data_IF_442546531314
#
_entry.id   IF_442546531314
#
_cell.length_a   1.000
_cell.length_b   1.000
_cell.length_c   1.000
_cell.angle_alpha   90.00
_cell.angle_beta   90.00
_cell.angle_gamma   90.00
#
_symmetry.space_group_name_H-M   'P 1'
#
loop_
_entity.id
_entity.type
_entity.pdbx_description
1 polymer ?
#
# COMPACT_ATOMS: atom_id res chain seq x y z
N UNK A 1 8.25 62.92 -37.03
CA UNK A 1 8.07 61.48 -37.65
C UNK A 1 9.03 60.01 -36.29
N UNK A 2 10.07 60.27 -37.28
CA UNK A 2 11.49 59.48 -36.62
C UNK A 2 11.21 59.03 -34.51
N UNK A 3 10.53 59.97 -33.72
CA UNK A 3 10.22 59.76 -32.52
C UNK A 3 8.74 58.50 -32.26
N UNK A 4 8.33 58.80 -33.10
CA UNK A 4 7.03 57.51 -33.02
C UNK A 4 7.03 56.31 -33.25
N UNK A 5 7.93 56.33 -34.61
CA UNK A 5 8.44 54.69 -35.21
C UNK A 5 9.41 54.18 -33.52
N UNK A 6 10.53 54.84 -33.38
CA UNK A 6 11.24 54.39 -32.08
C UNK A 6 10.48 53.85 -30.64
N UNK A 7 9.52 54.40 -30.36
CA UNK A 7 8.34 54.02 -29.23
C UNK A 7 7.31 52.93 -30.30
N UNK A 8 6.83 52.76 -31.40
CA UNK A 8 6.13 51.56 -31.35
C UNK A 8 7.04 50.60 -31.75
N UNK A 9 8.42 50.15 -32.40
CA UNK A 9 9.40 49.48 -32.13
C UNK A 9 9.87 49.02 -30.83
N UNK A 10 9.80 49.65 -29.78
CA UNK A 10 10.03 49.24 -28.43
C UNK A 10 9.02 49.00 -27.75
N UNK A 11 7.83 49.05 -27.95
CA UNK A 11 6.47 48.23 -27.15
C UNK A 11 6.27 46.77 -27.98
N UNK A 12 6.77 46.62 -29.49
CA UNK A 12 6.61 45.78 -30.06
C UNK A 12 7.78 44.74 -29.45
N UNK A 13 8.59 45.16 -29.38
CA UNK A 13 9.73 44.27 -28.46
C UNK A 13 9.31 43.88 -27.01
N UNK A 14 9.02 44.80 -26.43
CA UNK A 14 8.82 44.41 -24.81
C UNK A 14 7.13 43.33 -25.12
N UNK A 15 5.95 43.12 -26.12
CA UNK A 15 5.21 42.27 -25.99
C UNK A 15 6.00 41.17 -26.27
N UNK A 16 6.68 41.08 -27.08
CA UNK A 16 7.14 39.36 -27.77
C UNK A 16 7.87 38.65 -26.36
N UNK A 17 8.40 39.18 -25.29
CA UNK A 17 9.66 38.94 -24.56
C UNK A 17 8.21 38.63 -23.31
N UNK A 18 7.27 39.26 -23.38
CA UNK A 18 5.98 38.86 -22.57
C UNK A 18 5.68 37.34 -22.49
N UNK A 19 5.51 37.01 -23.54
CA UNK A 19 5.22 36.20 -24.55
C UNK A 19 5.96 34.72 -24.47
N UNK A 20 6.74 34.70 -24.35
CA UNK A 20 7.67 33.95 -24.36
C UNK A 20 7.97 32.91 -23.23
N UNK A 21 6.72 33.69 -21.90
CA UNK A 21 7.49 32.93 -20.31
C UNK A 21 6.62 31.88 -20.29
N UNK A 22 5.56 31.51 -20.86
CA UNK A 22 4.42 30.69 -20.68
C UNK A 22 4.55 29.13 -21.50
N UNK A 23 5.59 28.86 -21.59
CA UNK A 23 5.43 27.33 -22.64
C UNK A 23 6.75 26.88 -22.35
N UNK A 24 7.42 26.30 -21.20
CA UNK A 24 8.11 25.38 -20.79
C UNK A 24 7.18 24.73 -19.42
N UNK A 25 6.02 24.30 -19.05
CA UNK A 25 5.59 23.59 -18.06
C UNK A 25 5.04 22.45 -18.91
N UNK A 26 5.64 21.87 -19.96
CA UNK A 26 5.08 20.61 -20.45
C UNK A 26 4.41 19.61 -19.13
N UNK A 27 3.58 19.03 -19.64
CA UNK A 27 2.72 18.36 -18.36
C UNK A 27 3.80 17.06 -17.93
N UNK A 28 4.39 17.03 -17.00
CA UNK A 28 4.93 16.51 -16.19
C UNK A 28 4.66 15.51 -16.06
N UNK A 29 5.13 14.19 -16.59
CA UNK A 29 3.81 12.88 -16.54
C UNK A 29 3.60 12.78 -14.97
N UNK A 30 2.81 12.29 -14.16
CA UNK A 30 2.59 11.66 -13.02
C UNK A 30 3.96 10.78 -12.67
N UNK A 31 4.55 11.77 -11.74
CA UNK A 31 5.67 10.48 -11.09
C UNK A 31 5.15 9.08 -10.76
N UNK A 32 5.41 8.51 -11.85
CA UNK A 32 5.40 7.56 -11.54
C UNK A 32 5.67 6.64 -10.07
N UNK A 33 4.75 7.08 -8.68
CA UNK A 33 4.97 6.84 -7.18
C UNK A 33 5.13 5.50 -7.65
N UNK A 34 6.31 5.44 -6.46
CA UNK A 34 6.36 3.44 -6.25
C UNK A 34 5.56 3.01 -5.66
N UNK A 35 4.96 1.80 -6.40
CA UNK A 35 3.93 0.92 -5.72
C UNK A 35 3.86 0.87 -4.07
N UNK A 36 2.97 1.68 -3.37
CA UNK A 36 3.45 1.15 -2.18
C UNK A 36 2.09 0.07 -1.42
N UNK A 37 2.61 -0.50 -0.20
CA UNK A 37 2.13 -1.81 0.83
C UNK A 37 0.68 -1.09 1.00
N UNK A 38 -0.61 -1.46 0.96
CA UNK A 38 -1.48 -1.02 0.88
C UNK A 38 -2.32 -0.96 2.43
N UNK A 39 -1.62 -1.95 3.47
CA UNK A 39 -1.19 -1.90 4.93
C UNK A 39 -0.47 -0.98 5.40
N UNK A 40 0.84 -0.45 4.99
CA UNK A 40 1.78 0.49 5.78
C UNK A 40 1.97 1.62 5.33
N UNK A 41 1.70 1.58 3.67
CA UNK A 41 2.05 2.67 2.60
C UNK A 41 3.39 2.74 2.65
N UNK A 42 4.15 2.11 3.09
CA UNK A 42 5.61 1.75 2.85
C UNK A 42 5.87 1.36 0.82
N UNK A 43 7.01 1.40 0.48
CA UNK A 43 7.37 1.10 -0.51
C UNK A 43 7.24 -0.34 -0.86
N UNK A 44 6.38 -1.20 -1.82
CA UNK A 44 6.19 -2.17 -1.88
C UNK A 44 7.82 -3.12 -2.23
N UNK A 45 8.53 -4.31 -1.73
CA UNK A 45 9.89 -5.05 -2.09
C UNK A 45 9.51 -5.70 -2.83
N UNK A 46 7.92 -6.61 -3.26
CA UNK A 46 7.91 -7.06 -4.53
C UNK A 46 6.62 -6.49 -5.08
N UNK A 47 6.59 -5.56 -6.10
CA UNK A 47 5.46 -5.45 -6.89
C UNK A 47 4.88 -6.37 -7.58
N UNK A 48 3.61 -5.69 -7.55
CA UNK A 48 2.30 -6.69 -8.30
C UNK A 48 1.75 -8.18 -8.02
N UNK A 49 2.24 -8.38 -6.64
CA UNK A 49 2.03 -9.72 -5.51
C UNK A 49 1.02 -8.74 -4.49
N UNK A 50 0.23 -9.34 -4.22
CA UNK A 50 -1.22 -9.51 -3.32
C UNK A 50 -0.48 -9.77 -1.98
N UNK A 51 -1.08 -8.87 -0.91
CA UNK A 51 -1.31 -8.80 0.57
C UNK A 51 -2.25 -10.18 0.58
N UNK A 52 -0.76 -10.84 1.10
CA UNK A 52 -1.00 -12.13 2.14
C UNK A 52 -1.75 -12.24 3.36
N UNK A 53 -2.74 -13.18 4.09
CA UNK A 53 -3.30 -13.12 5.43
C UNK A 53 -3.52 -14.23 5.85
N UNK A 54 -2.72 -14.69 6.93
CA UNK A 54 -2.73 -16.51 7.89
C UNK A 54 -3.26 -16.16 9.30
N UNK A 55 -3.95 -17.01 9.46
CA UNK A 55 -4.76 -16.63 10.85
C UNK A 55 -4.07 -18.16 11.95
N UNK A 56 -3.11 -17.64 12.66
CA UNK A 56 -2.64 -18.47 13.42
C UNK A 56 -3.27 -18.96 14.74
N UNK A 57 -3.02 -19.87 15.48
CA UNK A 57 -3.19 -20.23 16.80
C UNK A 57 -3.18 -19.27 18.14
N UNK A 58 -3.83 -18.55 19.00
CA UNK A 58 -3.64 -17.90 20.10
C UNK A 58 -4.03 -18.23 20.99
N UNK A 59 -4.54 -19.44 21.29
CA UNK A 59 -4.92 -20.05 22.78
C UNK A 59 -3.97 -20.45 23.73
N UNK A 60 -4.14 -20.29 24.70
CA UNK A 60 -3.22 -20.20 25.74
C UNK A 60 -2.71 -21.58 26.13
N UNK A 61 -3.34 -22.65 25.15
CA UNK A 61 -2.68 -24.01 25.40
C UNK A 61 -2.10 -24.04 23.47
N UNK A 62 -1.85 -22.56 22.87
CA UNK A 62 -0.96 -22.85 21.73
C UNK A 62 0.77 -23.14 21.76
N UNK A 63 1.23 -23.56 20.92
CA UNK A 63 2.64 -24.07 21.04
C UNK A 63 3.31 -22.59 20.62
N UNK A 64 4.58 -22.19 20.49
CA UNK A 64 5.28 -21.46 19.91
C UNK A 64 4.93 -20.96 18.60
N UNK A 65 4.26 -19.57 18.95
CA UNK A 65 4.16 -19.26 17.36
C UNK A 65 4.85 -18.12 16.86
N UNK A 66 4.91 -18.04 15.45
CA UNK A 66 6.27 -18.12 14.00
C UNK A 66 5.09 -16.80 12.94
N UNK A 67 6.40 -15.85 13.28
CA UNK A 67 5.58 -14.67 11.90
C UNK A 67 5.47 -13.34 12.70
N UNK A 68 5.17 -13.23 13.55
CA UNK A 68 4.39 -12.35 14.24
C UNK A 68 5.21 -11.08 13.85
N UNK A 69 6.39 -10.78 14.45
CA UNK A 69 7.32 -10.04 14.40
C UNK A 69 7.65 -9.43 12.56
N UNK A 70 7.19 -9.95 11.94
CA UNK A 70 7.49 -9.76 10.14
C UNK A 70 5.97 -9.64 9.24
N UNK A 71 5.21 -9.03 10.76
CA UNK A 71 3.78 -8.87 9.72
C UNK A 71 3.85 -7.60 9.85
N UNK A 72 2.97 -7.05 8.51
CA UNK A 72 2.50 -5.51 8.61
C UNK A 72 1.78 -5.09 9.15
N UNK A 73 0.85 -5.95 9.44
CA UNK A 73 -0.30 -5.27 10.51
C UNK A 73 -0.85 -7.04 11.38
N UNK A 74 -1.35 -6.94 12.51
CA UNK A 74 -1.58 -7.82 13.30
C UNK A 74 -2.82 -7.61 13.69
N UNK A 75 -4.15 -8.27 13.78
CA UNK A 75 -5.67 -8.32 13.65
C UNK A 75 -6.08 -9.51 15.23
N UNK A 76 -6.28 -9.07 16.18
CA UNK A 76 -7.14 -9.83 17.12
C UNK A 76 -8.28 -9.56 17.35
N UNK A 77 -9.08 -10.62 17.14
CA UNK A 77 -10.29 -10.60 17.49
C UNK A 77 -10.72 -11.65 18.37
N UNK A 78 -11.88 -10.92 19.61
CA UNK A 78 -12.54 -11.66 20.60
C UNK A 78 -13.28 -12.60 19.45
N UNK A 79 -13.60 -13.94 20.29
CA UNK A 79 -14.93 -15.22 20.21
C UNK A 79 -15.72 -14.34 20.61
N UNK A 80 -17.21 -15.35 20.28
CA UNK A 80 -18.15 -15.28 21.36
C UNK A 80 -18.17 -15.66 22.26
N UNK A 81 -17.03 -15.84 22.72
CA UNK A 81 -16.82 -17.11 24.36
C UNK A 81 -16.00 -15.51 25.21
N UNK A 82 -15.75 -14.45 24.10
CA UNK A 82 -14.43 -13.22 25.13
C UNK A 82 -13.11 -13.54 25.08
N UNK A 83 -12.91 -14.69 24.33
CA UNK A 83 -11.31 -14.98 24.46
C UNK A 83 -10.33 -14.92 22.82
N UNK A 84 -9.48 -14.28 23.36
CA UNK A 84 -8.64 -14.06 21.91
C UNK A 84 -8.02 -15.03 21.47
N UNK A 85 -8.37 -16.30 20.84
CA UNK A 85 -7.98 -17.59 20.35
C UNK A 85 -7.31 -17.98 19.06
N UNK A 86 -7.17 -16.40 18.14
CA UNK A 86 -6.97 -16.34 16.91
C UNK A 86 -6.31 -15.09 17.26
N UNK A 87 -4.82 -15.05 15.88
CA UNK A 87 -4.13 -13.59 15.50
C UNK A 87 -4.74 -14.05 13.92
N UNK A 88 -4.83 -12.84 12.98
CA UNK A 88 -5.06 -12.44 11.50
C UNK A 88 -3.77 -11.86 11.52
N UNK A 89 -2.53 -12.99 10.55
CA UNK A 89 -0.89 -11.69 10.20
C UNK A 89 -1.40 -11.18 8.89
N UNK A 90 -1.29 -10.32 8.63
CA UNK A 90 -1.10 -9.73 6.97
C UNK A 90 0.43 -9.42 6.80
N UNK A 91 0.44 -9.53 5.24
CA UNK A 91 1.96 -9.52 5.17
C UNK A 91 1.96 -8.83 3.67
N UNK A 92 2.44 -7.67 2.98
CA UNK A 92 2.40 -6.75 1.85
C UNK A 92 2.45 -8.03 0.83
N UNK A 93 2.81 -9.23 1.01
CA UNK A 93 3.27 -10.60 -0.30
C UNK A 93 3.30 -11.40 0.12
N UNK A 94 3.13 -12.76 0.11
CA UNK A 94 3.41 -13.87 -0.39
C UNK A 94 4.80 -14.11 -0.11
N UNK A 95 5.46 -13.33 -0.79
CA UNK A 95 7.24 -13.43 -1.12
C UNK A 95 7.75 -12.75 0.13
N UNK A 96 7.21 -11.63 1.19
CA UNK A 96 7.41 -11.01 2.47
C UNK A 96 7.34 -11.93 3.29
N UNK A 97 6.58 -13.03 3.33
CA UNK A 97 6.15 -13.96 4.45
C UNK A 97 6.77 -14.84 4.64
N UNK A 98 7.51 -14.84 6.30
CA UNK A 98 8.41 -15.55 6.62
C UNK A 98 7.72 -17.08 6.89
N UNK A 99 8.20 -17.90 7.69
CA UNK A 99 7.44 -19.30 8.01
C UNK A 99 6.49 -18.96 9.59
N UNK A 100 5.76 -19.31 8.98
CA UNK A 100 4.14 -18.67 9.93
C UNK A 100 3.70 -19.82 10.29
N UNK A 101 2.80 -19.52 12.10
CA UNK A 101 2.39 -20.94 12.27
C UNK A 101 2.25 -20.69 13.94
N UNK A 102 1.29 -21.81 14.62
CA UNK A 102 0.53 -22.87 14.35
C UNK A 102 -0.50 -22.00 13.87
N UNK A 103 -0.93 -22.26 12.24
CA UNK A 103 -2.20 -21.97 11.12
C UNK A 103 -3.12 -22.71 11.77
N UNK A 104 -4.29 -22.20 12.20
CA UNK A 104 -6.10 -22.51 12.41
C UNK A 104 -6.64 -21.63 11.45
N UNK A 105 -7.62 -21.90 11.52
CA UNK A 105 -8.96 -21.16 11.13
C UNK A 105 -9.24 -19.71 11.10
N UNK A 106 -9.47 -19.57 10.46
CA UNK A 106 -9.60 -17.52 10.59
C UNK A 106 -11.19 -17.18 10.77
N UNK A 107 -11.38 -16.39 11.72
CA UNK A 107 -12.95 -15.59 11.89
C UNK A 107 -13.23 -15.05 10.38
N UNK A 108 -14.56 -14.88 10.27
CA UNK A 108 -15.28 -14.28 8.61
C UNK A 108 -14.88 -12.32 9.56
N UNK A 109 -14.84 -12.39 10.63
CA UNK A 109 -14.55 -10.86 11.14
C UNK A 109 -13.17 -10.68 9.89
N UNK A 110 -12.21 -11.12 10.43
CA UNK A 110 -10.67 -11.16 9.64
C UNK A 110 -10.92 -10.53 8.26
N UNK A 111 -11.59 -11.44 7.62
CA UNK A 111 -12.03 -11.47 6.27
C UNK A 111 -12.71 -9.81 5.62
N UNK A 112 -13.38 -9.90 6.76
CA UNK A 112 -14.11 -8.35 6.43
C UNK A 112 -13.32 -7.21 6.58
N UNK A 113 -12.61 -7.25 7.78
CA UNK A 113 -11.37 -6.21 7.75
C UNK A 113 -10.11 -6.18 6.63
N UNK A 114 -9.82 -6.99 5.83
CA UNK A 114 -8.87 -7.28 5.00
C UNK A 114 -9.88 -7.01 3.44
N UNK A 115 -10.91 -7.20 3.11
CA UNK A 115 -11.43 -7.17 2.40
C UNK A 115 -11.03 -5.80 0.66
N UNK A 116 -11.11 -4.81 1.99
CA UNK A 116 -10.73 -3.71 1.24
C UNK A 116 -9.55 -3.70 0.61
N UNK A 117 -8.22 -4.09 0.96
CA UNK A 117 -6.82 -4.61 0.65
C UNK A 117 -6.61 -5.76 -0.32
N UNK A 118 -7.85 -5.83 -0.97
CA UNK A 118 -7.49 -7.01 -1.96
C UNK A 118 -6.56 -8.43 -1.38
N UNK A 119 -6.77 -8.55 -0.21
CA UNK A 119 -5.66 -9.52 0.41
C UNK A 119 -6.16 -10.96 0.19
N UNK A 120 -5.03 -11.41 -0.02
CA UNK A 120 -5.84 -13.46 -0.30
C UNK A 120 -5.42 -14.08 0.97
N UNK A 121 -6.31 -14.80 1.38
CA UNK A 121 -6.61 -15.36 2.44
C UNK A 121 -5.86 -16.99 2.36
N UNK A 122 -5.09 -17.14 2.93
CA UNK A 122 -4.85 -18.51 2.93
C UNK A 122 -5.00 -19.07 4.30
N UNK A 123 -6.68 -19.81 4.24
CA UNK A 123 -6.95 -20.88 5.23
C UNK A 123 -6.83 -22.61 4.97
N UNK A 124 -6.89 -22.62 3.91
CA UNK A 124 -6.62 -24.15 3.39
C UNK A 124 -5.57 -24.45 2.97
N UNK A 125 -4.48 -24.84 4.06
CA UNK A 125 -3.57 -25.29 4.12
C UNK A 125 -4.15 -26.90 4.26
N UNK A 126 -5.04 -27.36 3.67
CA UNK A 126 -5.24 -29.43 3.67
C UNK A 126 -3.65 -29.98 4.10
N UNK A 127 -3.73 -30.29 5.25
CA UNK A 127 -2.56 -30.75 5.60
C UNK A 127 -3.24 -32.56 4.86
N UNK A 128 -2.06 -33.09 4.32
CA UNK A 128 -1.91 -34.32 4.11
C UNK A 128 -0.88 -35.03 4.74
#
# INVERSE_FOLDING_TARGET
MKRIWNLALGTAVLCTALLCGCALSGPTAPDSAAPTDPLTGQELQYPGERTAAVVIDNAASSTTQWGIGSASVVLEALTESGQPTSLCLAYPSVSAMPTVGPVTLGQDLYWRLLSGQEAVSYTHLRAH
#
